data_IF_361554870093
#
_entry.id   IF_361554870093
#
_cell.length_a   1.000
_cell.length_b   1.000
_cell.length_c   1.000
_cell.angle_alpha   90.00
_cell.angle_beta   90.00
_cell.angle_gamma   90.00
#
_symmetry.space_group_name_H-M   'P 1'
#
loop_
_entity.id
_entity.type
_entity.pdbx_description
1 polymer ?
#
# COMPACT_ATOMS: atom_id res chain seq x y z
N UNK A 1 -4.17 -28.08 -3.32
CA UNK A 1 -2.67 -28.05 -3.79
C UNK A 1 -1.53 -26.75 -4.03
N UNK A 2 -1.95 -25.64 -3.59
CA UNK A 2 -0.98 -24.19 -3.89
C UNK A 2 0.10 -24.75 -2.75
N UNK A 3 -0.10 -25.29 -1.76
CA UNK A 3 1.15 -25.73 -0.68
C UNK A 3 2.30 -26.18 -1.38
N UNK A 4 2.03 -27.21 -2.06
CA UNK A 4 3.23 -28.17 -2.59
C UNK A 4 4.17 -27.56 -3.42
N UNK A 5 3.14 -26.67 -4.85
CA UNK A 5 3.54 -25.42 -5.28
C UNK A 5 4.77 -24.72 -4.70
N UNK A 6 4.41 -24.33 -3.75
CA UNK A 6 5.04 -23.00 -2.62
C UNK A 6 6.31 -23.69 -2.67
N UNK A 7 6.76 -24.81 -2.04
CA UNK A 7 7.25 -25.97 -1.64
C UNK A 7 8.91 -26.35 -2.49
N UNK A 8 8.11 -26.76 -3.97
CA UNK A 8 8.79 -27.34 -4.66
C UNK A 8 9.78 -25.71 -5.39
N UNK A 9 9.08 -24.60 -5.32
CA UNK A 9 9.85 -23.52 -5.76
C UNK A 9 11.00 -23.38 -4.24
N UNK A 10 10.34 -22.99 -3.60
CA UNK A 10 11.27 -23.09 -1.93
C UNK A 10 12.69 -24.01 -1.96
N UNK A 11 12.12 -25.18 -2.83
CA UNK A 11 13.81 -26.04 -3.09
C UNK A 11 14.65 -25.94 -3.65
N UNK A 12 13.77 -25.24 -5.29
CA UNK A 12 14.52 -24.85 -6.07
C UNK A 12 15.68 -23.90 -6.52
N UNK A 13 14.89 -22.85 -5.80
CA UNK A 13 15.61 -21.90 -4.97
C UNK A 13 17.03 -21.44 -3.84
N UNK A 14 16.50 -22.82 -3.23
CA UNK A 14 17.61 -23.44 -2.32
C UNK A 14 18.67 -23.99 -2.63
N UNK A 15 18.39 -24.78 -3.96
CA UNK A 15 19.71 -25.46 -4.91
C UNK A 15 19.96 -24.57 -5.52
N UNK A 16 19.37 -24.00 -5.98
CA UNK A 16 20.02 -22.65 -7.02
C UNK A 16 20.98 -22.31 -6.53
N UNK A 17 20.83 -21.36 -5.10
CA UNK A 17 21.97 -20.79 -4.27
C UNK A 17 22.91 -21.38 -4.03
N UNK A 18 22.68 -22.66 -3.76
CA UNK A 18 23.80 -23.75 -3.31
C UNK A 18 24.78 -23.63 -4.61
N UNK A 19 23.76 -24.09 -5.53
CA UNK A 19 25.23 -24.02 -6.94
C UNK A 19 26.34 -22.93 -7.16
N UNK A 20 25.28 -21.93 -7.52
CA UNK A 20 25.66 -20.16 -7.45
C UNK A 20 26.95 -20.47 -6.97
N UNK A 21 26.34 -20.63 -5.02
CA UNK A 21 27.75 -20.44 -3.82
C UNK A 21 28.76 -21.19 -4.26
N UNK A 22 28.77 -22.61 -4.77
CA UNK A 22 29.56 -23.29 -4.90
C UNK A 22 30.16 -22.98 -6.66
N UNK A 23 29.59 -22.16 -7.30
CA UNK A 23 30.39 -21.73 -8.39
C UNK A 23 31.05 -20.73 -8.68
N UNK A 24 30.89 -19.98 -7.79
CA UNK A 24 31.46 -18.40 -7.03
C UNK A 24 33.03 -18.63 -6.32
N UNK A 25 32.15 -19.92 -5.12
CA UNK A 25 33.69 -20.12 -4.86
C UNK A 25 34.59 -20.93 -5.49
N UNK A 26 34.31 -21.51 -6.49
CA UNK A 26 35.12 -22.20 -7.05
C UNK A 26 35.79 -21.53 -8.06
N UNK A 27 35.59 -20.04 -8.42
CA UNK A 27 35.94 -18.83 -9.68
C UNK A 27 36.48 -18.01 -8.83
N UNK A 28 36.50 -17.42 -7.93
CA UNK A 28 36.70 -16.27 -7.22
C UNK A 28 37.17 -16.54 -5.59
N UNK A 29 37.40 -17.80 -4.95
CA UNK A 29 36.99 -18.74 -3.68
C UNK A 29 36.39 -18.05 -2.74
N UNK A 30 36.22 -18.74 -1.29
CA UNK A 30 35.00 -18.79 -0.57
C UNK A 30 35.26 -17.47 -0.04
N UNK A 31 36.07 -16.76 0.22
CA UNK A 31 35.88 -15.08 0.91
C UNK A 31 34.45 -13.96 -0.03
N UNK A 32 34.81 -14.21 -1.23
CA UNK A 32 34.69 -13.63 -2.26
C UNK A 32 32.34 -14.16 -2.62
N UNK A 33 32.91 -15.61 -2.62
CA UNK A 33 31.33 -16.54 -2.36
C UNK A 33 30.69 -15.81 -1.00
N UNK A 34 31.21 -15.55 -0.22
CA UNK A 34 30.21 -15.33 1.12
C UNK A 34 30.03 -14.05 1.39
N UNK A 35 30.91 -12.95 0.77
CA UNK A 35 30.64 -11.43 0.42
C UNK A 35 29.37 -11.12 -0.64
N UNK A 36 29.35 -12.07 -1.63
CA UNK A 36 28.00 -11.67 -2.38
C UNK A 36 26.62 -12.49 -1.92
N UNK A 37 27.44 -13.25 -1.38
CA UNK A 37 25.77 -14.02 -0.91
C UNK A 37 25.25 -13.41 0.30
N UNK A 38 25.83 -12.88 1.06
CA UNK A 38 26.02 -11.85 2.29
C UNK A 38 25.36 -9.98 1.79
N UNK A 39 25.56 -9.94 0.53
CA UNK A 39 24.92 -8.90 -0.29
C UNK A 39 23.75 -9.23 -0.80
N UNK A 40 23.67 -9.98 -1.53
CA UNK A 40 22.38 -10.57 -1.82
C UNK A 40 21.43 -10.86 -1.02
N UNK A 41 21.85 -11.06 0.09
CA UNK A 41 21.01 -11.79 1.66
C UNK A 41 20.10 -10.29 1.99
N UNK A 42 20.90 -9.26 2.27
CA UNK A 42 20.59 -7.93 2.46
C UNK A 42 19.60 -7.42 1.56
N UNK A 43 19.64 -7.18 0.26
CA UNK A 43 18.97 -7.01 -0.55
C UNK A 43 17.66 -7.21 -0.73
N UNK A 44 17.41 -9.00 -0.69
CA UNK A 44 16.33 -9.71 -0.64
C UNK A 44 15.60 -9.34 0.72
N UNK A 45 16.62 -8.84 1.50
CA UNK A 45 15.69 -8.33 2.99
C UNK A 45 14.96 -7.07 2.85
N UNK A 46 15.63 -6.41 2.25
CA UNK A 46 15.41 -4.87 1.82
C UNK A 46 14.60 -4.57 0.98
N UNK A 47 14.39 -5.56 0.09
CA UNK A 47 12.97 -5.93 -1.20
C UNK A 47 11.53 -6.67 -0.38
N UNK A 48 11.97 -7.37 0.62
CA UNK A 48 10.83 -8.11 1.21
C UNK A 48 10.30 -7.17 2.45
N UNK A 49 11.08 -6.51 3.00
CA UNK A 49 10.70 -5.09 3.50
C UNK A 49 10.15 -3.92 3.17
N UNK A 50 10.49 -3.92 2.00
CA UNK A 50 9.87 -2.95 1.59
C UNK A 50 8.05 -3.41 0.71
N UNK A 51 8.43 -4.12 0.58
CA UNK A 51 7.16 -5.10 0.18
C UNK A 51 5.76 -5.23 0.96
N UNK A 52 6.68 -5.85 1.94
CA UNK A 52 5.38 -5.54 3.50
C UNK A 52 5.19 -4.16 3.57
N UNK A 53 5.89 -3.45 3.84
CA UNK A 53 5.50 -1.94 4.07
C UNK A 53 4.62 -1.56 3.36
N UNK A 54 4.79 -1.85 2.08
CA UNK A 54 3.41 -1.15 0.91
C UNK A 54 2.38 -1.84 1.28
N UNK A 55 2.37 -3.42 1.26
CA UNK A 55 1.19 -4.13 1.87
C UNK A 55 0.55 -3.60 2.98
N UNK A 56 1.18 -3.47 3.83
CA UNK A 56 0.70 -3.05 5.55
C UNK A 56 -0.17 -1.33 5.57
N UNK A 57 0.65 -0.22 4.60
CA UNK A 57 0.29 0.51 4.10
C UNK A 57 -1.24 0.57 3.44
N UNK A 58 -1.81 -0.59 2.52
CA UNK A 58 -3.23 -0.62 2.37
C UNK A 58 -4.02 -1.63 2.68
N UNK A 59 -3.69 -2.27 4.24
CA UNK A 59 -4.13 -3.17 4.68
C UNK A 59 -5.04 -2.57 5.54
N UNK A 60 -6.46 -3.12 5.62
CA UNK A 60 -7.51 -3.27 6.64
C UNK A 60 -6.95 -2.66 7.86
N UNK A 61 -7.53 -1.29 8.11
CA UNK A 61 -6.85 -0.99 9.50
C UNK A 61 -8.00 -0.83 10.52
N UNK A 62 -9.19 -1.29 9.99
CA UNK A 62 -10.12 -1.35 11.31
C UNK A 62 -11.35 -2.87 10.79
N UNK A 63 -11.95 -3.26 11.85
CA UNK A 63 -12.77 -4.45 11.77
C UNK A 63 -14.01 -3.89 12.24
N UNK A 64 -14.35 -2.76 12.21
CA UNK A 64 -15.65 -2.22 12.85
C UNK A 64 -16.85 -2.09 11.80
N UNK A 65 -18.23 -2.52 11.75
CA UNK A 65 -19.07 -2.66 11.06
C UNK A 65 -19.31 -2.50 9.52
N UNK A 66 -18.48 -3.08 8.55
CA UNK A 66 -18.38 -3.36 7.36
C UNK A 66 -17.13 -2.28 6.60
N UNK A 67 -16.58 -1.45 7.65
CA UNK A 67 -15.68 -1.01 7.29
C UNK A 67 -14.25 -1.41 7.06
N UNK A 68 -13.87 -1.04 6.39
CA UNK A 68 -12.13 -1.56 6.03
C UNK A 68 -11.12 -0.55 6.60
N UNK A 69 -11.37 0.59 6.38
CA UNK A 69 -9.86 1.49 6.68
C UNK A 69 -11.01 2.87 6.78
N UNK A 70 -10.78 3.19 8.20
CA UNK A 70 -10.92 4.45 8.84
C UNK A 70 -10.04 5.24 8.73
N UNK A 71 -9.77 6.85 9.12
CA UNK A 71 -9.53 7.89 9.26
C UNK A 71 -9.93 8.81 9.89
N UNK A 72 -9.51 9.53 11.11
CA UNK A 72 -9.80 10.41 11.90
C UNK A 72 -8.96 11.66 12.20
N UNK A 73 -8.83 12.83 11.48
CA UNK A 73 -7.41 13.85 12.38
C UNK A 73 -7.85 15.41 12.08
N UNK A 74 -8.32 15.62 13.31
CA UNK A 74 -8.75 16.45 13.72
C UNK A 74 -10.54 16.74 13.18
N UNK A 75 -10.68 18.08 13.02
CA UNK A 75 -12.02 17.43 11.48
C UNK A 75 -12.61 16.88 10.99
N UNK A 76 -11.65 16.46 10.54
CA UNK A 76 -11.93 15.39 8.92
C UNK A 76 -11.73 14.09 9.87
N UNK A 77 -12.91 13.49 8.72
CA UNK A 77 -12.42 11.78 9.45
C UNK A 77 -13.03 11.21 7.67
N UNK A 78 -12.27 9.65 7.05
CA UNK A 78 -12.28 9.52 6.30
C UNK A 78 -12.60 7.54 6.15
N UNK A 79 -14.07 7.04 6.03
CA UNK A 79 -14.19 5.91 6.41
C UNK A 79 -14.47 5.37 4.92
N UNK A 80 -13.92 4.25 4.25
CA UNK A 80 -13.65 3.28 3.23
C UNK A 80 -14.17 1.95 3.74
N UNK A 81 -15.32 1.49 2.71
CA UNK A 81 -15.42 0.22 2.98
C UNK A 81 -15.37 -0.74 1.66
N UNK A 82 -14.07 -1.45 0.92
CA UNK A 82 -13.55 -1.89 0.02
C UNK A 82 -14.76 -2.85 -0.28
N UNK A 83 -15.05 -3.89 0.86
CA UNK A 83 -16.37 -5.20 0.50
C UNK A 83 -17.78 -3.96 -0.17
N UNK A 84 -18.54 -3.10 0.90
CA UNK A 84 -19.37 -2.74 0.10
C UNK A 84 -19.33 -1.49 -1.18
N UNK A 85 -17.98 -1.41 -1.12
CA UNK A 85 -17.68 -0.20 -2.51
C UNK A 85 -17.98 1.00 -2.51
N UNK A 86 -18.11 1.37 -0.43
CA UNK A 86 -18.10 2.59 -0.15
C UNK A 86 -17.62 3.74 0.26
N UNK A 87 -17.66 5.22 0.37
CA UNK A 87 -16.75 6.25 0.82
C UNK A 87 -17.80 7.11 1.28
N UNK A 88 -16.75 7.18 3.14
CA UNK A 88 -17.51 8.37 3.42
C UNK A 88 -16.89 9.12 4.16
N UNK A 89 -16.77 10.34 3.67
CA UNK A 89 -15.72 12.10 3.83
C UNK A 89 -16.56 12.81 4.84
N UNK A 90 -16.14 13.20 5.71
CA UNK A 90 -16.53 13.99 6.73
C UNK A 90 -15.80 15.14 7.11
N UNK A 91 -15.65 16.44 6.91
CA UNK A 91 -14.94 18.07 7.11
C UNK A 91 -16.12 18.67 7.83
N UNK A 92 -15.78 19.34 9.19
CA UNK A 92 -16.16 20.22 10.02
C UNK A 92 -17.57 20.53 10.00
N UNK A 93 -18.10 19.02 10.60
CA UNK A 93 -19.59 18.74 10.40
C UNK A 93 -20.56 18.68 9.37
N UNK A 94 -19.50 19.02 8.01
CA UNK A 94 -20.23 18.49 6.68
C UNK A 94 -20.15 16.75 5.99
N UNK A 95 -21.01 16.05 6.44
CA UNK A 95 -20.81 14.42 5.55
C UNK A 95 -21.47 14.65 4.01
N UNK A 96 -20.62 14.11 3.73
CA UNK A 96 -20.38 13.36 2.27
C UNK A 96 -20.55 11.65 2.12
N UNK A 97 -21.39 11.06 1.70
CA UNK A 97 -21.43 9.68 1.22
C UNK A 97 -21.53 9.64 0.17
N UNK A 98 -20.56 8.93 -0.55
CA UNK A 98 -20.10 8.17 -2.13
C UNK A 98 -20.16 7.49 -2.51
N UNK A 99 -20.09 6.01 -3.24
CA UNK A 99 -19.63 5.29 -3.87
C UNK A 99 -18.35 5.51 -4.15
N UNK A 100 -17.25 4.46 -4.28
CA UNK A 100 -16.12 4.49 -4.99
C UNK A 100 -16.18 4.25 -6.98
N UNK A 101 -17.20 3.61 -6.98
CA UNK A 101 -17.47 3.92 -8.12
C UNK A 101 -17.67 5.44 -8.87
N UNK A 102 -18.48 6.81 -7.76
CA UNK A 102 -18.44 7.71 -8.23
C UNK A 102 -17.22 9.04 -8.04
N UNK A 103 -16.67 8.04 -7.25
CA UNK A 103 -15.20 9.10 -7.38
C UNK A 103 -14.16 9.08 -8.67
N UNK A 104 -13.77 10.02 -8.61
CA UNK A 104 -12.74 10.55 -9.88
C UNK A 104 -11.23 10.26 -9.71
N UNK A 105 -10.89 11.27 -10.01
CA UNK A 105 -8.68 11.43 -9.62
C UNK A 105 -9.22 11.55 -7.56
N UNK A 106 -7.87 10.83 -6.92
CA UNK A 106 -7.92 11.38 -5.50
C UNK A 106 -6.37 11.42 -5.59
N UNK A 107 -6.12 12.82 -5.02
CA UNK A 107 -4.62 13.02 -5.04
C UNK A 107 -3.85 13.79 -3.94
N UNK A 108 -2.42 13.19 -3.17
CA UNK A 108 -2.20 14.12 -2.23
C UNK A 108 -1.39 15.10 -2.48
N UNK A 109 -2.06 16.18 -2.11
CA UNK A 109 -1.69 17.88 -2.43
C UNK A 109 -1.53 19.13 -1.39
N UNK A 110 -0.57 19.84 -0.93
CA UNK A 110 -0.23 21.02 -0.46
C UNK A 110 -1.51 21.69 -0.24
N UNK A 111 -2.17 22.49 0.24
CA UNK A 111 -3.12 23.15 0.17
C UNK A 111 -3.06 24.18 1.44
N UNK A 112 -2.91 25.47 0.88
CA UNK A 112 -2.85 26.22 2.37
C UNK A 112 -1.37 26.19 3.55
N UNK A 113 -0.34 25.33 2.89
CA UNK A 113 0.67 24.93 3.70
C UNK A 113 0.29 23.25 4.42
N UNK A 114 -0.53 22.98 4.44
CA UNK A 114 -1.04 22.07 5.46
C UNK A 114 -1.21 20.48 4.28
N UNK A 115 -0.78 19.72 4.28
CA UNK A 115 -0.73 18.19 3.08
C UNK A 115 -2.38 17.60 3.43
N UNK A 116 -3.30 17.85 2.69
CA UNK A 116 -4.50 17.04 2.05
C UNK A 116 -5.03 16.55 1.11
N UNK A 117 -5.42 15.79 1.45
CA UNK A 117 -6.44 14.37 0.12
C UNK A 117 -7.52 14.83 -0.95
N UNK A 118 -7.44 15.46 -1.58
CA UNK A 118 -8.69 15.90 -2.44
C UNK A 118 -8.79 14.77 -3.28
N UNK A 119 -10.44 14.69 -2.93
CA UNK A 119 -10.98 13.52 -3.81
C UNK A 119 -12.44 14.17 -5.04
N UNK A 120 -11.63 14.00 -6.03
CA UNK A 120 -12.22 14.60 -6.86
C UNK A 120 -13.59 13.80 -7.20
N UNK A 121 -14.21 14.05 -7.78
CA UNK A 121 -16.12 13.32 -8.06
C UNK A 121 -15.87 13.02 -9.72
N UNK A 122 -16.40 11.49 -10.63
CA UNK A 122 -15.98 11.85 -12.16
C UNK A 122 -16.99 12.54 -12.03
N UNK A 123 -18.30 12.85 -11.48
CA UNK A 123 -19.98 13.76 -12.06
C UNK A 123 -18.37 15.49 -11.94
N UNK A 124 -18.01 15.99 -13.24
CA UNK A 124 -17.81 17.29 -12.81
C UNK A 124 -18.61 18.61 -12.20
N UNK A 125 -19.82 18.52 -12.15
CA UNK A 125 -20.95 18.48 -11.36
C UNK A 125 -21.04 19.18 -9.80
N UNK A 126 -20.22 17.84 -9.48
CA UNK A 126 -19.52 17.93 -7.89
C UNK A 126 -18.30 18.46 -7.57
N UNK A 127 -17.98 19.00 -6.56
CA UNK A 127 -16.84 20.18 -6.12
C UNK A 127 -16.06 19.01 -5.63
N UNK A 128 -14.77 18.80 -5.76
CA UNK A 128 -13.61 18.07 -5.26
C UNK A 128 -13.70 18.40 -3.61
N UNK A 129 -13.61 17.48 -2.92
CA UNK A 129 -13.33 17.25 -1.72
C UNK A 129 -12.26 17.54 -0.99
N UNK A 130 -11.56 18.50 -0.44
CA UNK A 130 -10.47 18.85 0.43
C UNK A 130 -10.26 18.72 2.22
N UNK A 131 -9.68 17.14 2.13
CA UNK A 131 -9.57 16.97 3.65
C UNK A 131 -8.39 17.11 3.96
N UNK A 132 -8.08 17.96 5.35
CA UNK A 132 -6.43 17.79 5.92
C UNK A 132 -6.38 16.77 6.44
N UNK A 133 -4.62 15.84 6.40
CA UNK A 133 -4.12 15.30 7.00
C UNK A 133 -2.63 15.44 7.64
N UNK A 134 -2.27 14.46 8.77
CA UNK A 134 -1.53 15.45 9.13
C UNK A 134 0.00 15.39 9.09
N UNK A 135 -0.06 14.97 8.03
CA UNK A 135 1.38 14.60 7.61
C UNK A 135 1.29 14.19 5.77
N UNK A 136 2.42 14.44 5.29
CA UNK A 136 2.53 14.20 3.27
C UNK A 136 2.51 12.69 3.34
N UNK A 137 3.16 11.84 4.26
CA UNK A 137 2.86 10.42 3.94
C UNK A 137 1.32 9.57 4.07
N UNK A 138 0.47 10.44 5.15
CA UNK A 138 -0.65 9.76 5.41
C UNK A 138 -1.38 10.41 4.37
N UNK A 139 -1.66 11.92 3.69
CA UNK A 139 -2.11 11.84 2.58
C UNK A 139 -1.41 10.90 1.14
N UNK A 140 -0.58 10.90 0.77
CA UNK A 140 -0.23 9.87 -0.50
C UNK A 140 -0.84 8.71 -0.17
N UNK A 141 -0.51 7.90 1.30
CA UNK A 141 -1.13 6.37 1.37
C UNK A 141 -2.68 6.80 1.38
N UNK A 142 -3.62 7.79 2.04
CA UNK A 142 -5.08 7.73 1.61
C UNK A 142 -5.37 8.05 0.24
N UNK A 143 -4.48 8.65 -0.60
CA UNK A 143 -4.81 9.02 -2.06
C UNK A 143 -4.63 7.90 -2.63
N UNK A 144 -4.09 6.86 -2.41
CA UNK A 144 -3.47 4.97 -3.31
C UNK A 144 -4.89 4.32 -2.70
N UNK A 145 -5.23 4.26 -1.58
CA UNK A 145 -5.93 3.43 -0.64
C UNK A 145 -7.50 3.52 -1.38
N UNK A 146 -7.75 4.90 -1.64
CA UNK A 146 -9.26 4.95 -2.40
C UNK A 146 -8.86 4.81 -4.45
N UNK A 147 -7.81 5.63 -4.46
CA UNK A 147 -7.95 4.68 -5.97
C UNK A 147 -7.79 3.55 -5.92
N UNK A 148 -7.02 2.45 -5.28
CA UNK A 148 -6.97 1.06 -5.12
C UNK A 148 -8.89 0.42 -4.47
N UNK A 149 -9.33 1.21 -4.25
CA UNK A 149 -10.50 0.91 -3.57
C UNK A 149 -11.59 0.98 -5.02
N UNK A 150 -11.32 2.21 -5.58
CA UNK A 150 -12.01 2.69 -6.51
C UNK A 150 -11.46 1.50 -7.69
N UNK A 151 -10.54 0.62 -7.81
CA UNK A 151 -10.16 -0.56 -9.09
C UNK A 151 -10.76 -1.51 -8.35
N UNK A 152 -11.48 -1.76 -7.05
CA UNK A 152 -11.48 -2.65 -6.59
C UNK A 152 -10.06 -3.92 -6.52
N UNK A 153 -8.81 -3.39 -6.02
CA UNK A 153 -7.63 -3.90 -5.64
C UNK A 153 -7.38 -3.63 -4.41
N UNK A 154 -8.02 -3.38 -3.53
CA UNK A 154 -7.97 -3.33 -2.11
C UNK A 154 -7.40 -4.81 -1.98
#
# INVERSE_FOLDING_TARGET
MPILIVLFVLAALAWGAIVAFRDAAAQFGTGIAIALAAVVAVLLAAALAAWIRRRREIAPNTKEGGWTHVMRHGPAALKLSSTQGLLWLSREGTEAHVTLSDVGACEARLVDGQWCLVVGFRDASRAAWTLPMPDRRAARRWARVVTLGQAGKL
#
